data_IF_888767979797
#
_entry.id   IF_888767979797
#
_cell.length_a   1.000
_cell.length_b   1.000
_cell.length_c   1.000
_cell.angle_alpha   90.00
_cell.angle_beta   90.00
_cell.angle_gamma   90.00
#
_symmetry.space_group_name_H-M   'P 1'
#
loop_
_entity.id
_entity.type
_entity.pdbx_description
1 polymer ?
#
# COMPACT_ATOMS: atom_id res chain seq x y z
N UNK A 1 12.19 23.00 -4.20
CA UNK A 1 10.92 22.34 -4.75
C UNK A 1 10.44 22.71 -5.98
N UNK A 2 11.04 21.60 -6.96
CA UNK A 2 10.17 21.93 -8.47
C UNK A 2 8.50 21.59 -8.17
N UNK A 3 7.99 22.57 -8.29
CA UNK A 3 6.34 21.83 -8.50
C UNK A 3 6.12 19.97 -9.23
N UNK A 4 5.06 19.53 -8.14
CA UNK A 4 4.65 18.42 -9.01
C UNK A 4 4.25 18.31 -10.07
N UNK A 5 5.21 17.89 -11.44
CA UNK A 5 5.06 17.91 -12.33
C UNK A 5 3.80 16.87 -12.69
N UNK A 6 2.88 17.26 -13.03
CA UNK A 6 1.26 16.95 -13.18
C UNK A 6 1.43 16.60 -14.74
N UNK A 7 0.93 15.57 -15.26
CA UNK A 7 0.57 15.06 -16.52
C UNK A 7 -1.50 15.51 -16.97
N UNK A 8 -1.33 16.15 -17.69
CA UNK A 8 -2.55 17.05 -18.17
C UNK A 8 -3.51 16.42 -19.30
N UNK A 9 -4.83 16.30 -19.20
CA UNK A 9 -5.34 16.03 -20.63
C UNK A 9 -5.01 16.53 -22.08
N UNK A 10 -4.71 18.05 -21.66
CA UNK A 10 -4.08 18.47 -22.50
C UNK A 10 -2.67 18.16 -23.63
N UNK A 11 -1.91 17.03 -22.32
CA UNK A 11 -0.55 16.48 -23.06
C UNK A 11 -1.32 15.14 -23.49
N UNK A 12 -2.43 14.18 -23.03
CA UNK A 12 -2.77 13.51 -24.33
C UNK A 12 -3.12 13.75 -25.57
N UNK A 13 -3.85 14.98 -25.64
CA UNK A 13 -4.44 14.91 -26.59
C UNK A 13 -3.30 15.91 -27.82
N UNK A 14 -2.14 17.06 -27.72
CA UNK A 14 -1.07 16.67 -28.23
C UNK A 14 -0.02 15.80 -28.17
N UNK A 15 0.29 14.36 -27.89
CA UNK A 15 1.52 13.67 -28.03
C UNK A 15 2.39 14.38 -28.46
N UNK A 16 2.96 15.19 -27.99
CA UNK A 16 3.98 16.02 -28.00
C UNK A 16 5.59 15.43 -27.79
N UNK A 17 6.29 14.82 -28.60
CA UNK A 17 7.36 14.44 -28.15
C UNK A 17 8.14 14.93 -26.44
N UNK A 18 7.56 15.88 -26.32
CA UNK A 18 8.29 16.16 -24.78
C UNK A 18 7.43 15.44 -24.05
N UNK A 19 6.20 15.76 -24.08
CA UNK A 19 5.25 15.07 -23.35
C UNK A 19 5.58 13.84 -22.82
N UNK A 20 5.93 12.63 -23.84
CA UNK A 20 6.24 11.02 -24.44
C UNK A 20 7.74 11.35 -22.99
N UNK A 21 8.54 12.21 -23.26
CA UNK A 21 9.69 12.07 -22.48
C UNK A 21 9.39 12.31 -21.13
N UNK A 22 8.47 13.36 -20.99
CA UNK A 22 8.28 13.42 -19.02
C UNK A 22 6.94 12.44 -18.72
N UNK A 23 6.47 11.72 -19.23
CA UNK A 23 5.40 10.54 -19.20
C UNK A 23 6.79 9.08 -18.55
N UNK A 24 8.11 9.00 -19.79
CA UNK A 24 9.01 8.01 -19.52
C UNK A 24 9.51 8.46 -18.31
N UNK A 25 9.97 9.51 -18.02
CA UNK A 25 10.49 9.50 -16.15
C UNK A 25 9.56 9.89 -15.28
N UNK A 26 8.62 10.10 -15.46
CA UNK A 26 7.54 10.40 -14.60
C UNK A 26 7.41 8.54 -14.45
N UNK A 27 7.36 7.69 -15.09
CA UNK A 27 7.06 5.89 -15.14
C UNK A 27 8.24 5.37 -14.70
N UNK A 28 9.17 6.04 -15.02
CA UNK A 28 10.51 5.24 -14.14
C UNK A 28 11.03 5.40 -12.80
N UNK A 29 10.24 6.70 -12.39
CA UNK A 29 9.91 6.91 -10.98
C UNK A 29 8.92 6.51 -10.48
N UNK A 30 7.54 6.00 -10.91
CA UNK A 30 6.69 5.62 -10.05
C UNK A 30 7.16 4.24 -9.92
N UNK A 31 7.33 3.15 -11.04
CA UNK A 31 8.54 1.78 -10.65
C UNK A 31 9.32 1.80 -9.44
N UNK A 32 10.32 3.33 -9.50
CA UNK A 32 10.74 2.69 -8.23
C UNK A 32 9.98 2.98 -6.56
N UNK A 33 9.32 3.94 -7.11
CA UNK A 33 8.12 3.76 -6.13
C UNK A 33 7.86 3.14 -5.37
N UNK A 34 6.85 1.99 -6.14
CA UNK A 34 6.37 1.23 -6.14
C UNK A 34 7.12 -0.12 -5.78
N UNK A 35 8.02 -0.18 -5.61
CA UNK A 35 9.15 -1.26 -5.35
C UNK A 35 9.79 -0.42 -3.54
N UNK A 36 9.51 0.48 -3.24
CA UNK A 36 9.71 1.08 -2.15
C UNK A 36 8.93 0.90 -1.16
N UNK A 37 7.13 1.56 -1.85
CA UNK A 37 6.37 1.02 -1.04
C UNK A 37 6.09 -0.76 -0.97
N UNK A 38 6.70 -1.79 -1.80
CA UNK A 38 6.29 -3.06 -1.42
C UNK A 38 7.33 -3.72 -0.07
N UNK A 39 8.33 -2.83 -0.63
CA UNK A 39 9.87 -3.04 0.49
C UNK A 39 9.01 -2.56 2.24
N UNK A 40 8.34 -1.40 2.02
CA UNK A 40 8.45 -1.06 3.53
C UNK A 40 6.63 -1.56 3.97
N UNK A 41 5.88 -2.27 3.16
CA UNK A 41 4.89 -2.93 3.46
C UNK A 41 4.92 -4.50 3.52
N UNK A 42 6.19 -4.80 3.30
CA UNK A 42 6.88 -5.65 3.77
C UNK A 42 7.51 -6.03 5.03
N UNK A 43 8.23 -5.08 5.26
CA UNK A 43 9.04 -4.77 6.78
C UNK A 43 8.11 -4.62 7.79
N UNK A 44 6.87 -3.83 7.65
CA UNK A 44 5.67 -3.70 8.73
C UNK A 44 4.93 -5.28 8.75
N UNK A 45 4.74 -5.59 7.66
CA UNK A 45 3.68 -7.14 7.58
C UNK A 45 5.05 -8.13 8.43
N UNK A 46 6.25 -8.12 8.40
CA UNK A 46 7.40 -8.87 9.39
C UNK A 46 7.19 -8.62 10.94
N UNK A 47 7.09 -7.03 11.09
CA UNK A 47 7.08 -6.67 12.09
C UNK A 47 5.30 -6.94 12.92
N UNK A 48 4.46 -6.86 12.14
CA UNK A 48 3.51 -7.69 12.60
C UNK A 48 3.10 -9.10 12.61
N UNK A 49 3.59 -10.11 12.38
CA UNK A 49 3.72 -11.43 12.29
C UNK A 49 4.62 -11.45 13.86
N UNK A 50 5.71 -10.51 14.32
CA UNK A 50 6.75 -10.72 15.22
C UNK A 50 6.08 -10.43 16.61
N UNK A 51 4.71 -9.58 16.38
CA UNK A 51 3.83 -9.09 17.53
C UNK A 51 3.06 -9.99 17.70
N UNK A 52 2.50 -10.72 16.56
CA UNK A 52 1.52 -11.67 16.75
C UNK A 52 2.52 -12.81 17.22
N UNK A 53 3.41 -13.30 16.90
CA UNK A 53 4.67 -14.22 17.96
C UNK A 53 4.89 -14.19 19.23
N UNK A 54 4.50 -12.65 20.00
CA UNK A 54 4.76 -12.36 21.20
C UNK A 54 3.74 -12.26 21.44
N UNK A 55 2.22 -11.87 21.19
CA UNK A 55 0.82 -12.09 21.64
C UNK A 55 0.72 -13.45 22.02
N UNK A 56 1.50 -14.63 21.43
CA UNK A 56 1.23 -16.14 21.34
C UNK A 56 1.36 -16.33 22.99
N UNK A 57 3.21 -16.03 22.77
CA UNK A 57 3.69 -16.44 23.92
C UNK A 57 3.70 -16.51 24.89
N UNK A 58 3.65 -14.85 25.09
CA UNK A 58 2.76 -14.62 26.67
C UNK A 58 1.62 -15.21 27.15
N UNK A 59 0.61 -15.69 26.22
CA UNK A 59 -0.24 -16.69 26.49
C UNK A 59 0.03 -17.85 27.01
N UNK A 60 0.74 -18.61 25.96
CA UNK A 60 1.38 -19.88 26.56
C UNK A 60 1.92 -19.95 27.62
N UNK A 61 2.69 -18.45 28.27
CA UNK A 61 3.43 -18.68 29.60
C UNK A 61 2.43 -18.30 30.69
N UNK A 62 1.18 -17.41 30.63
CA UNK A 62 -0.08 -17.18 31.02
C UNK A 62 -0.53 -19.04 31.42
N UNK A 63 -0.89 -19.54 30.57
CA UNK A 63 -1.28 -21.07 30.97
C UNK A 63 -0.71 -21.64 31.69
N UNK A 64 0.58 -21.64 31.44
CA UNK A 64 2.03 -22.70 32.40
C UNK A 64 1.86 -22.16 33.88
N UNK A 65 1.72 -20.99 33.85
CA UNK A 65 1.98 -20.48 35.22
C UNK A 65 0.37 -20.58 35.73
N UNK A 66 -0.27 -20.55 35.23
CA UNK A 66 -1.94 -20.77 35.91
C UNK A 66 -1.97 -22.22 36.49
N UNK A 67 -1.17 -22.94 35.06
CA UNK A 67 -1.36 -24.37 35.34
C UNK A 67 -0.57 -24.98 36.59
N UNK A 68 0.83 -23.66 36.74
CA UNK A 68 1.76 -24.32 38.04
C UNK A 68 1.23 -23.94 39.41
N UNK A 69 0.50 -22.92 39.59
CA UNK A 69 0.00 -22.04 40.40
C UNK A 69 -1.71 -22.98 40.83
N UNK A 70 -2.37 -24.17 39.96
CA UNK A 70 -3.71 -25.02 39.97
C UNK A 70 -2.70 -26.46 40.69
N UNK A 71 -1.43 -26.60 40.59
CA UNK A 71 -1.04 -28.01 40.71
C UNK A 71 -1.04 -27.66 42.50
N UNK A 72 -1.93 -29.07 43.27
CA UNK A 72 -1.34 -29.02 44.44
C UNK A 72 -0.53 -30.29 44.47
N UNK A 73 0.90 -29.38 44.96
CA UNK A 73 2.17 -29.96 44.80
C UNK A 73 2.71 -29.71 45.80
N UNK A 74 3.80 -30.13 46.53
CA UNK A 74 4.70 -30.47 47.29
C UNK A 74 5.53 -29.34 47.07
N UNK A 75 5.47 -28.50 46.44
CA UNK A 75 6.51 -27.50 46.25
C UNK A 75 5.79 -26.02 45.94
N UNK A 76 4.80 -25.78 46.53
CA UNK A 76 4.26 -25.06 45.89
C UNK A 76 2.93 -24.68 47.66
N UNK A 77 3.12 -24.90 48.87
CA UNK A 77 2.37 -25.20 49.84
C UNK A 77 1.31 -23.33 49.97
N UNK A 78 2.00 -22.66 49.84
CA UNK A 78 1.62 -21.40 50.21
C UNK A 78 0.59 -20.71 49.47
N UNK A 79 -0.66 -20.21 49.86
CA UNK A 79 -1.54 -19.77 49.09
C UNK A 79 -0.92 -18.41 48.61
N UNK A 80 -0.57 -17.69 49.36
CA UNK A 80 0.25 -16.38 48.78
C UNK A 80 0.96 -16.30 47.68
N UNK A 81 1.61 -17.53 47.28
CA UNK A 81 2.31 -17.74 45.98
C UNK A 81 1.54 -18.18 45.11
N UNK A 82 0.52 -18.34 45.51
CA UNK A 82 -0.89 -19.85 44.47
C UNK A 82 -1.39 -18.28 44.07
N UNK A 83 -1.84 -17.52 45.01
CA UNK A 83 -2.50 -15.73 44.89
C UNK A 83 -1.63 -14.80 43.46
N UNK A 84 -0.66 -15.11 43.86
CA UNK A 84 0.86 -14.51 42.74
C UNK A 84 0.56 -14.73 41.75
N UNK A 85 0.05 -16.19 41.29
CA UNK A 85 0.72 -17.14 40.36
C UNK A 85 -0.18 -16.72 39.02
N UNK A 86 -1.63 -16.48 39.93
CA UNK A 86 -2.97 -15.80 39.37
C UNK A 86 -2.81 -15.32 38.80
N UNK A 87 -2.17 -13.70 39.19
CA UNK A 87 -2.38 -12.37 39.69
C UNK A 87 -1.21 -12.04 38.15
N UNK A 88 -0.29 -12.77 38.43
CA UNK A 88 0.91 -12.78 37.27
C UNK A 88 0.23 -13.21 35.70
N UNK A 89 0.09 -14.58 36.20
CA UNK A 89 -0.91 -14.98 34.99
C UNK A 89 -1.89 -13.98 33.60
N UNK A 90 -2.62 -13.33 34.74
CA UNK A 90 -3.61 -12.44 33.92
C UNK A 90 -2.81 -10.91 33.52
N UNK A 91 -1.64 -10.98 33.93
CA UNK A 91 -0.84 -9.78 33.63
C UNK A 91 -0.37 -10.31 32.78
N UNK A 92 0.26 -11.33 32.19
CA UNK A 92 0.87 -12.11 31.19
C UNK A 92 -0.70 -12.28 29.70
N UNK A 93 -1.79 -12.36 30.02
CA UNK A 93 -2.95 -11.98 29.18
C UNK A 93 -3.01 -10.28 29.02
N UNK A 94 -2.74 -9.75 29.74
CA UNK A 94 -3.48 -8.13 29.28
C UNK A 94 -1.95 -7.88 28.40
N UNK A 95 -0.44 -8.39 28.51
CA UNK A 95 0.61 -7.90 27.89
C UNK A 95 0.37 -8.27 26.54
N UNK A 96 -0.01 -9.57 26.14
CA UNK A 96 -0.64 -10.34 25.07
C UNK A 96 -1.14 -9.71 24.62
N UNK A 97 -2.58 -9.34 24.92
CA UNK A 97 -3.29 -9.03 24.33
C UNK A 97 -3.16 -7.75 23.89
N UNK A 98 -2.25 -6.56 24.12
CA UNK A 98 -1.40 -5.03 23.96
C UNK A 98 -0.73 -5.53 22.62
N UNK A 99 0.14 -6.48 22.32
CA UNK A 99 1.18 -7.22 21.59
C UNK A 99 -0.10 -7.47 20.24
N UNK A 100 -1.67 -8.39 20.37
CA UNK A 100 -2.32 -8.57 19.92
C UNK A 100 -2.76 -7.69 18.91
N UNK A 101 -3.68 -6.50 19.47
CA UNK A 101 -4.01 -5.47 19.35
C UNK A 101 -3.27 -4.59 18.43
N UNK A 102 -1.96 -4.00 19.11
CA UNK A 102 -0.95 -3.64 18.35
C UNK A 102 -0.99 -4.36 16.78
N UNK A 103 -0.48 -5.97 16.77
CA UNK A 103 -0.50 -6.25 15.42
C UNK A 103 -2.05 -5.93 14.18
N UNK A 104 -3.01 -5.67 14.72
CA UNK A 104 -3.98 -5.36 14.39
C UNK A 104 -4.04 -4.17 13.53
N UNK A 105 -3.76 -3.15 14.92
CA UNK A 105 -3.41 -1.68 14.45
C UNK A 105 -2.92 -1.64 13.13
N UNK A 106 -1.51 -1.92 13.20
CA UNK A 106 -0.51 -2.16 12.31
C UNK A 106 -1.09 -2.59 10.82
N UNK A 107 -1.53 -3.57 10.63
CA UNK A 107 -2.41 -4.01 9.73
C UNK A 107 -3.64 -3.34 9.47
N UNK A 108 -4.43 -3.14 9.72
CA UNK A 108 -5.53 -1.79 9.43
C UNK A 108 -5.14 -0.76 9.35
N UNK A 109 -4.20 0.05 9.82
CA UNK A 109 -4.19 1.35 10.10
C UNK A 109 -2.69 1.66 8.94
N UNK A 110 -1.65 0.56 8.57
CA UNK A 110 -0.88 0.51 7.58
C UNK A 110 -0.93 -0.49 6.37
N UNK A 111 -0.53 -1.41 6.43
CA UNK A 111 -0.40 -2.54 6.09
C UNK A 111 -1.17 -2.48 4.83
N UNK A 112 -2.12 -2.87 4.86
CA UNK A 112 -3.49 -2.77 4.32
C UNK A 112 -3.80 -1.39 3.30
N UNK A 113 -3.16 -0.23 3.84
CA UNK A 113 -2.87 1.14 2.75
C UNK A 113 -1.94 1.01 1.53
N UNK A 114 -1.19 0.65 2.46
CA UNK A 114 0.14 0.32 1.42
C UNK A 114 -0.28 -0.80 0.57
N UNK A 115 -0.92 -1.71 0.75
CA UNK A 115 -1.71 -2.98 -0.36
C UNK A 115 -2.32 -2.07 -1.25
N UNK A 116 -3.22 -1.11 -0.92
CA UNK A 116 -4.16 -0.39 -1.76
C UNK A 116 -3.50 -0.09 -2.67
N UNK A 117 -2.05 0.86 -2.57
CA UNK A 117 -1.74 1.63 -3.30
C UNK A 117 -1.12 0.55 -4.34
N UNK A 118 -0.46 -0.02 -3.47
CA UNK A 118 0.26 -1.06 -4.75
C UNK A 118 -0.62 -1.95 -5.43
N UNK A 119 -1.88 -2.27 -5.35
CA UNK A 119 -2.76 -3.17 -6.46
C UNK A 119 -3.82 -2.11 -6.60
N UNK A 120 -3.94 -0.98 -6.37
CA UNK A 120 -4.35 0.27 -7.09
C UNK A 120 -3.82 1.23 -8.17
N UNK A 121 -2.59 1.08 -8.01
CA UNK A 121 -1.81 2.24 -8.82
C UNK A 121 -0.88 1.33 -9.43
N UNK A 122 0.08 1.01 -8.34
CA UNK A 122 1.88 0.32 -9.00
C UNK A 122 1.20 -0.82 -10.50
N UNK A 123 0.35 -1.82 -9.60
CA UNK A 123 0.66 -3.02 -10.85
C UNK A 123 -0.10 -2.88 -11.90
N UNK A 124 -1.02 -2.00 -11.65
CA UNK A 124 -2.07 -1.72 -12.87
C UNK A 124 -0.97 -0.81 -14.58
N UNK A 125 -0.18 0.23 -13.82
CA UNK A 125 0.73 0.71 -14.81
C UNK A 125 1.83 0.05 -15.75
N UNK A 126 2.32 -1.23 -15.59
CA UNK A 126 2.72 -1.97 -16.48
C UNK A 126 1.81 -2.28 -17.63
N UNK A 127 0.41 -3.01 -17.68
CA UNK A 127 -0.68 -2.97 -18.41
C UNK A 127 -1.30 -1.88 -18.98
N UNK A 128 -0.87 -0.74 -18.59
CA UNK A 128 -1.94 0.59 -19.29
C UNK A 128 -0.94 1.05 -19.90
N UNK A 129 0.36 1.02 -19.71
CA UNK A 129 1.51 1.13 -20.51
C UNK A 129 1.81 0.42 -21.71
N UNK A 130 1.32 -1.31 -21.90
CA UNK A 130 1.50 -1.96 -23.05
C UNK A 130 -0.19 -1.47 -23.88
N UNK A 131 -1.11 -1.30 -22.78
CA UNK A 131 -2.42 -0.85 -23.95
C UNK A 131 -2.43 0.64 -24.54
N UNK A 132 -1.67 1.51 -24.30
CA UNK A 132 -1.32 3.02 -24.72
C UNK A 132 -0.06 2.79 -25.33
N UNK A 133 0.30 1.93 -25.32
CA UNK A 133 1.50 1.70 -26.76
C UNK A 133 0.94 0.87 -27.96
N UNK A 134 0.09 -0.02 -27.59
CA UNK A 134 -1.02 -0.47 -28.69
C UNK A 134 -1.90 0.46 -29.25
N UNK A 135 -2.70 1.12 -28.47
CA UNK A 135 -3.47 1.79 -29.40
C UNK A 135 -2.78 3.21 -29.73
N UNK A 136 -1.46 3.89 -29.39
CA UNK A 136 -0.71 4.91 -30.55
C UNK A 136 -0.48 4.37 -31.37
N UNK A 137 0.09 2.78 -31.61
CA UNK A 137 0.49 2.69 -32.85
C UNK A 137 -0.55 1.90 -33.81
N UNK A 138 -1.48 1.63 -33.02
CA UNK A 138 -2.92 2.00 -34.50
C UNK A 138 -3.42 2.68 -34.44
N UNK A 139 -3.51 4.43 -33.85
CA UNK A 139 -3.50 5.63 -33.93
C UNK A 139 -2.65 6.08 -34.61
N UNK A 140 -1.58 5.74 -35.15
CA UNK A 140 0.06 6.64 -36.03
C UNK A 140 -0.73 5.92 -37.40
N UNK A 141 -1.13 4.40 -36.95
CA UNK A 141 -1.52 3.27 -38.68
C UNK A 141 -2.52 3.94 -39.09
N UNK A 142 -3.83 4.47 -38.45
CA UNK A 142 -4.97 4.68 -38.97
C UNK A 142 -4.44 6.15 -39.82
N UNK A 143 -3.63 6.84 -38.89
CA UNK A 143 -3.52 8.31 -39.60
C UNK A 143 -2.33 8.23 -41.38
N UNK A 144 -1.66 7.45 -41.30
CA UNK A 144 -0.39 7.27 -42.39
C UNK A 144 -1.45 6.22 -43.14
N UNK A 145 -2.52 5.29 -43.21
CA UNK A 145 -3.67 4.99 -43.99
C UNK A 145 -4.18 6.56 -44.87
N UNK A 146 -4.86 7.16 -43.83
CA UNK A 146 -5.45 8.28 -44.87
C UNK A 146 -4.87 8.99 -44.90
N UNK A 147 -3.73 9.64 -44.92
CA UNK A 147 -2.48 10.52 -45.42
C UNK A 147 -2.25 9.95 -47.04
N UNK A 148 -2.64 9.04 -47.35
CA UNK A 148 -2.01 7.79 -48.16
C UNK A 148 -3.07 7.65 -49.27
N UNK A 149 -4.34 8.03 -48.70
CA UNK A 149 -5.34 8.50 -49.80
C UNK A 149 -5.14 9.60 -50.97
N UNK A 150 -5.32 8.89 -51.95
CA UNK A 150 -5.31 10.31 -53.58
C UNK A 150 -6.56 11.21 -53.42
N UNK A 151 -5.83 12.62 -53.47
CA UNK A 151 -6.63 13.44 -53.74
C UNK A 151 -8.08 13.26 -53.95
N UNK A 152 -8.02 12.73 -55.27
CA UNK A 152 -9.29 12.02 -55.48
C UNK A 152 -9.55 10.90 -55.12
N UNK A 153 -10.46 10.74 -54.12
CA UNK A 153 -11.11 9.47 -53.34
C UNK A 153 -12.28 9.54 -53.31
N UNK A 154 -13.35 8.37 -53.68
CA UNK A 154 -14.40 8.70 -53.56
C UNK A 154 -15.09 9.02 -51.81
N UNK A 155 -16.10 9.05 -51.91
CA UNK A 155 -16.49 10.08 -50.83
C UNK A 155 -16.77 9.11 -49.36
N UNK A 156 -17.16 7.77 -49.82
CA UNK A 156 -17.38 6.49 -48.83
C UNK A 156 -15.92 6.45 -48.45
N UNK A 157 -15.12 6.45 -49.40
CA UNK A 157 -13.68 5.90 -48.61
C UNK A 157 -13.34 7.27 -47.62
N UNK A 158 -13.31 8.24 -48.12
CA UNK A 158 -12.78 9.13 -47.81
C UNK A 158 -13.26 9.10 -45.73
N UNK A 159 -14.57 8.94 -45.96
CA UNK A 159 -15.50 8.64 -44.76
C UNK A 159 -15.10 7.60 -43.78
N UNK A 160 -14.68 6.49 -44.14
CA UNK A 160 -14.35 4.93 -43.74
C UNK A 160 -12.74 5.76 -42.83
N UNK A 161 -11.83 6.05 -44.05
CA UNK A 161 -10.86 6.70 -43.14
C UNK A 161 -10.68 7.88 -42.06
N UNK A 162 -11.72 8.51 -42.23
CA UNK A 162 -11.97 9.92 -41.24
C UNK A 162 -12.40 9.06 -39.65
N UNK A 163 -13.75 8.27 -40.25
CA UNK A 163 -13.94 7.70 -38.95
C UNK A 163 -13.17 6.48 -38.23
N UNK A 164 -12.54 5.76 -39.21
CA UNK A 164 -11.10 4.82 -38.14
C UNK A 164 -10.35 6.16 -37.91
N UNK A 165 -9.39 6.99 -37.84
CA UNK A 165 -9.12 8.34 -37.24
C UNK A 165 -9.31 8.39 -36.11
N UNK A 166 -10.50 8.93 -35.98
CA UNK A 166 -11.17 9.54 -34.95
C UNK A 166 -11.58 8.67 -33.87
N UNK A 167 -11.55 7.04 -34.24
CA UNK A 167 -11.97 6.04 -33.36
C UNK A 167 -11.06 5.71 -32.65
N UNK A 168 -10.05 5.20 -33.23
CA UNK A 168 -8.16 4.91 -33.10
C UNK A 168 -7.65 5.60 -32.07
N UNK A 169 -7.76 7.94 -32.85
CA UNK A 169 -7.61 8.24 -31.78
C UNK A 169 -8.13 8.71 -30.48
N UNK A 170 -9.44 8.29 -30.62
CA UNK A 170 -10.14 8.40 -29.25
C UNK A 170 -10.19 7.55 -28.16
N UNK A 171 -9.78 6.31 -28.89
CA UNK A 171 -9.10 4.81 -28.10
C UNK A 171 -7.97 5.20 -27.08
N UNK A 172 -6.86 5.92 -28.33
CA UNK A 172 -5.48 6.58 -27.28
C UNK A 172 -5.56 7.34 -26.22
N UNK A 173 -6.63 7.96 -26.67
CA UNK A 173 -6.67 9.19 -25.68
C UNK A 173 -7.39 8.86 -24.23
N UNK A 174 -8.48 8.34 -24.25
CA UNK A 174 -9.26 7.53 -23.06
C UNK A 174 -7.71 6.57 -22.52
N UNK A 175 -6.99 5.65 -23.28
CA UNK A 175 -6.14 4.82 -22.76
C UNK A 175 -4.82 5.90 -22.12
N UNK A 176 -4.79 6.21 -22.50
CA UNK A 176 -3.09 7.67 -22.07
C UNK A 176 -3.69 8.49 -20.88
N UNK A 177 -5.03 9.09 -21.20
CA UNK A 177 -5.69 9.71 -19.92
C UNK A 177 -6.41 8.73 -18.46
N UNK A 178 -5.92 7.67 -18.92
CA UNK A 178 -6.09 6.91 -17.63
C UNK A 178 -4.43 6.66 -17.19
N UNK A 179 -3.69 6.04 -17.84
CA UNK A 179 -2.26 6.05 -17.63
C UNK A 179 -1.87 6.86 -17.03
N UNK A 180 -1.69 8.15 -17.56
CA UNK A 180 -1.60 9.76 -17.04
C UNK A 180 -2.01 9.66 -15.62
N UNK A 181 -3.12 9.27 -15.87
CA UNK A 181 -4.11 9.83 -14.23
C UNK A 181 -3.13 8.71 -12.86
N UNK A 182 -3.08 7.44 -12.90
CA UNK A 182 -2.07 6.32 -12.40
C UNK A 182 -0.54 6.91 -11.87
N UNK A 183 -0.37 7.75 -13.34
CA UNK A 183 1.39 8.46 -13.09
C UNK A 183 0.81 9.48 -12.22
N UNK A 184 0.25 10.41 -11.76
CA UNK A 184 0.04 11.45 -11.31
C UNK A 184 0.01 10.54 -9.65
N UNK A 185 -1.33 10.05 -9.95
CA UNK A 185 -1.44 9.37 -8.35
C UNK A 185 0.04 8.74 -8.04
N UNK A 186 0.84 7.62 -8.73
CA UNK A 186 1.95 7.62 -8.31
C UNK A 186 2.73 8.56 -7.64
N UNK A 187 3.05 9.82 -8.27
CA UNK A 187 3.98 11.00 -7.80
C UNK A 187 3.24 11.50 -6.83
N UNK A 188 2.08 11.61 -6.58
CA UNK A 188 1.22 11.88 -5.17
C UNK A 188 2.02 11.12 -3.62
N UNK A 189 1.57 9.74 -4.35
CA UNK A 189 2.12 8.43 -3.18
C UNK A 189 3.55 8.82 -3.20
N UNK A 190 4.18 9.53 -3.46
CA UNK A 190 5.56 9.50 -3.66
C UNK A 190 5.62 10.57 -2.00
N UNK A 191 5.16 11.29 -2.25
CA UNK A 191 5.21 12.15 -1.17
C UNK A 191 4.03 11.61 0.44
N UNK A 192 3.04 11.06 -0.18
CA UNK A 192 2.15 10.48 0.99
C UNK A 192 2.51 9.37 1.71
N UNK A 193 2.85 8.55 1.35
CA UNK A 193 3.10 7.26 2.05
C UNK A 193 4.53 7.15 2.69
N UNK A 194 5.52 7.83 2.72
CA UNK A 194 6.27 8.17 4.02
C UNK A 194 5.74 9.13 4.64
N UNK A 195 4.61 9.75 5.07
CA UNK A 195 4.36 10.32 6.00
C UNK A 195 3.21 9.69 6.65
N UNK A 196 2.19 9.27 6.01
CA UNK A 196 1.55 8.31 6.33
C UNK A 196 2.01 7.24 7.31
N UNK A 197 3.06 6.64 6.61
CA UNK A 197 3.98 5.52 7.67
C UNK A 197 4.04 6.04 9.06
N UNK A 198 5.40 7.33 8.89
CA UNK A 198 5.98 8.03 10.22
C UNK A 198 4.68 8.43 11.13
N UNK A 199 3.77 8.99 10.65
CA UNK A 199 2.65 9.68 11.45
C UNK A 199 1.80 8.35 11.96
N UNK A 200 1.22 7.30 11.25
CA UNK A 200 0.77 5.84 11.63
C UNK A 200 1.92 5.24 12.73
N UNK A 201 2.82 4.85 12.19
CA UNK A 201 3.40 4.14 13.12
C UNK A 201 3.57 4.71 14.50
N UNK A 202 4.23 5.76 14.60
CA UNK A 202 4.42 6.70 15.66
C UNK A 202 3.13 6.71 16.57
N UNK A 203 2.31 7.17 16.18
CA UNK A 203 1.03 6.74 16.46
C UNK A 203 0.81 5.90 17.35
N UNK A 204 0.49 5.12 16.78
CA UNK A 204 0.21 3.54 17.42
C UNK A 204 1.30 3.23 18.22
N UNK A 205 2.54 3.03 17.95
CA UNK A 205 3.59 2.90 18.90
C UNK A 205 3.67 3.51 20.45
N UNK A 206 3.02 4.97 20.27
CA UNK A 206 3.06 5.50 20.96
C UNK A 206 1.75 5.28 22.40
N UNK A 207 0.48 5.04 21.64
CA UNK A 207 -0.38 4.41 22.42
C UNK A 207 -0.14 2.22 23.05
N UNK A 208 0.83 1.94 22.65
CA UNK A 208 1.31 0.80 23.28
C UNK A 208 1.66 1.67 24.40
N UNK A 209 3.01 1.92 24.45
CA UNK A 209 4.05 2.45 25.15
C UNK A 209 2.91 2.94 26.05
N UNK A 210 2.12 3.33 26.07
CA UNK A 210 1.10 4.36 27.11
C UNK A 210 0.54 3.25 27.94
N UNK A 211 -0.31 2.49 27.20
CA UNK A 211 -0.26 0.70 28.01
C UNK A 211 0.71 0.07 28.66
N UNK A 212 1.66 -0.01 28.48
CA UNK A 212 3.27 -0.69 28.94
C UNK A 212 3.24 0.07 30.41
N UNK A 213 3.33 1.69 30.47
CA UNK A 213 3.39 2.27 31.46
C UNK A 213 2.12 2.24 32.39
N UNK A 214 1.13 2.27 32.42
CA UNK A 214 -0.02 2.32 32.95
C UNK A 214 0.20 0.51 33.96
N UNK A 215 0.41 -0.40 32.93
CA UNK A 215 0.85 -1.81 33.64
C UNK A 215 2.18 -1.66 34.46
N UNK A 216 3.31 -0.96 33.89
CA UNK A 216 4.33 -0.87 34.93
C UNK A 216 3.42 -0.27 36.39
N UNK A 217 3.24 0.79 36.31
CA UNK A 217 2.09 0.98 37.82
C UNK A 217 1.33 0.42 38.39
N UNK A 218 0.97 -0.35 37.71
CA UNK A 218 0.03 -1.89 38.19
C UNK A 218 0.64 -2.57 39.12
N UNK A 219 2.25 -3.02 38.67
CA UNK A 219 2.68 -4.10 39.48
C UNK A 219 3.28 -3.61 40.33
N UNK A 220 3.62 -1.87 40.66
CA UNK A 220 4.61 -1.60 41.38
C UNK A 220 3.70 -1.45 42.85
N UNK A 221 1.65 -1.61 42.67
CA UNK A 221 0.81 -1.47 43.31
C UNK A 221 0.86 -3.06 44.18
N UNK A 222 1.10 -3.65 44.09
CA UNK A 222 0.93 -5.00 44.25
C UNK A 222 2.06 -5.45 45.63
N UNK A 223 2.83 -4.08 45.81
CA UNK A 223 3.32 -4.36 47.70
C UNK A 223 2.79 -3.25 48.07
#
# INVERSE_FOLDING_TARGET
>A
MTGLEVLTINDVVSDSPHTNLLVSVISENANKVGECVKQLRDGLQAVSRCEEHLSLAYKELSVLLRTFANQESTFCPDEEIRQLGFQFSSILDEIGSIHQRYSNELQDGLIDKLQNFISDVFEKLSSEFLEVEACGKLSRQAFQNYMKLPKRCPSKARQSSVLEVTSTRRKFACMAARYYGHLNEAEQIRYLAPLIFIQTFITQRRTMCRSHTIYSAKVLLIH
#
